data_IF_780742811044
#
_entry.id   IF_780742811044
#
_cell.length_a   1.000
_cell.length_b   1.000
_cell.length_c   1.000
_cell.angle_alpha   90.00
_cell.angle_beta   90.00
_cell.angle_gamma   90.00
#
_symmetry.space_group_name_H-M   'P 1'
#
loop_
_entity.id
_entity.type
_entity.pdbx_description
1 polymer ?
#
# COMPACT_ATOMS: atom_id res chain seq x y z
N UNK A 1 5.13 -31.31 16.15
CA UNK A 1 5.57 -30.15 16.77
C UNK A 1 4.59 -29.10 16.12
N UNK A 2 3.47 -28.11 16.38
CA UNK A 2 2.81 -26.83 15.74
C UNK A 2 3.18 -25.62 16.45
N UNK A 3 3.78 -24.99 16.00
CA UNK A 3 4.19 -23.57 16.25
C UNK A 3 2.91 -22.25 15.74
N UNK A 4 2.67 -21.82 16.64
CA UNK A 4 1.40 -20.76 16.46
C UNK A 4 1.67 -19.07 16.40
N UNK A 5 2.04 -19.02 15.59
CA UNK A 5 2.04 -17.40 14.70
C UNK A 5 0.81 -16.61 15.78
N UNK A 6 1.09 -15.60 16.22
CA UNK A 6 -0.34 -14.85 16.95
C UNK A 6 0.14 -13.44 16.22
N UNK A 7 -1.01 -13.69 15.25
CA UNK A 7 -0.64 -11.39 15.10
C UNK A 7 -1.56 -10.76 16.08
N UNK A 8 -1.63 -9.38 15.93
CA UNK A 8 -2.62 -8.71 16.70
C UNK A 8 -2.31 -8.91 18.42
N UNK A 9 -0.99 -9.53 18.43
CA UNK A 9 -0.17 -9.68 20.03
C UNK A 9 -0.30 -8.75 20.95
N UNK A 10 0.11 -7.09 20.53
CA UNK A 10 -0.17 -5.82 21.47
C UNK A 10 -1.49 -5.87 22.39
N UNK A 11 -2.61 -5.93 22.18
CA UNK A 11 -4.24 -5.76 22.21
C UNK A 11 -3.66 -7.02 23.25
N UNK A 12 -4.91 -6.25 24.26
CA UNK A 12 -6.08 -6.89 25.29
C UNK A 12 -6.07 -8.11 24.97
N UNK A 13 -6.93 -8.81 24.10
CA UNK A 13 -7.16 -10.30 23.92
C UNK A 13 -5.71 -11.09 23.32
N UNK A 14 -4.70 -10.39 22.54
CA UNK A 14 -3.43 -10.67 22.30
C UNK A 14 -2.97 -11.42 23.88
N UNK A 15 -2.86 -10.17 24.95
CA UNK A 15 -2.65 -10.45 26.22
C UNK A 15 -3.23 -11.32 26.78
N UNK A 16 -4.47 -11.71 26.38
CA UNK A 16 -5.32 -12.75 27.36
C UNK A 16 -5.15 -14.12 26.55
N UNK A 17 -4.60 -14.26 25.55
CA UNK A 17 -4.28 -15.67 24.76
C UNK A 17 -3.05 -16.05 25.16
N UNK A 18 -2.40 -15.34 25.05
CA UNK A 18 -0.68 -15.22 25.51
C UNK A 18 -1.01 -16.17 26.87
N UNK A 19 -1.64 -15.76 27.93
CA UNK A 19 -1.36 -16.17 29.21
C UNK A 19 -2.21 -17.85 28.79
N UNK A 20 -3.38 -17.92 28.25
CA UNK A 20 -4.41 -19.14 28.30
C UNK A 20 -3.37 -19.56 26.90
N UNK A 21 -2.74 -19.66 26.13
CA UNK A 21 -2.24 -20.60 25.69
C UNK A 21 -0.54 -21.27 25.81
N UNK A 22 -0.24 -20.21 27.38
CA UNK A 22 1.18 -20.42 27.82
C UNK A 22 1.11 -21.94 28.23
N UNK A 23 1.90 -22.56 28.03
CA UNK A 23 2.40 -24.27 28.37
C UNK A 23 1.51 -25.16 27.04
N UNK A 24 0.72 -24.62 26.75
CA UNK A 24 -0.40 -25.62 25.52
C UNK A 24 0.37 -26.04 24.08
N UNK A 25 0.79 -25.10 24.17
CA UNK A 25 2.06 -25.20 22.80
C UNK A 25 3.47 -25.02 23.52
N UNK A 26 4.62 -25.68 22.46
CA UNK A 26 6.18 -25.59 23.38
C UNK A 26 6.76 -24.31 22.79
N UNK A 27 6.53 -23.33 21.38
CA UNK A 27 6.25 -21.96 21.19
C UNK A 27 5.28 -21.17 20.52
N UNK A 28 5.04 -19.89 21.49
CA UNK A 28 4.30 -19.21 20.62
C UNK A 28 5.23 -17.78 19.88
N UNK A 29 5.27 -17.40 18.35
CA UNK A 29 5.94 -16.48 18.62
C UNK A 29 5.05 -15.38 17.74
N UNK A 30 4.80 -13.82 18.24
CA UNK A 30 4.70 -13.16 17.96
C UNK A 30 4.68 -11.70 16.81
N UNK A 31 4.40 -10.81 16.16
CA UNK A 31 4.66 -10.68 15.53
C UNK A 31 4.26 -8.83 15.08
N UNK A 32 4.05 -8.32 16.44
CA UNK A 32 3.69 -6.50 16.42
C UNK A 32 4.43 -5.87 17.29
N UNK A 33 4.52 -4.26 17.05
CA UNK A 33 5.08 -3.35 18.23
C UNK A 33 4.34 -2.12 17.24
N UNK A 34 3.23 -1.45 18.40
CA UNK A 34 2.23 -0.35 18.43
C UNK A 34 1.93 0.61 17.44
N UNK A 35 0.88 1.81 17.21
CA UNK A 35 -0.28 1.79 17.47
C UNK A 35 -1.20 2.79 16.38
N UNK A 36 -2.16 2.74 16.03
CA UNK A 36 -3.01 3.38 15.19
C UNK A 36 -4.04 4.16 15.74
N UNK A 37 -4.10 5.47 14.78
CA UNK A 37 -5.46 6.06 14.88
C UNK A 37 -5.57 7.16 13.68
N UNK A 38 -7.35 7.32 12.83
CA UNK A 38 -7.81 6.98 12.00
C UNK A 38 -8.42 8.00 11.17
N UNK A 39 -8.42 7.21 10.06
CA UNK A 39 -9.87 7.40 8.97
C UNK A 39 -9.53 8.71 7.95
N UNK A 40 -8.25 8.36 7.03
CA UNK A 40 -8.39 8.65 5.49
C UNK A 40 -7.50 7.17 5.01
N UNK A 41 -7.22 6.52 4.18
CA UNK A 41 -6.84 5.50 4.06
C UNK A 41 -5.57 6.14 3.75
N UNK A 42 -4.46 6.38 5.21
CA UNK A 42 -3.21 6.84 5.31
C UNK A 42 -2.41 5.87 4.99
N UNK A 43 -0.60 5.71 4.70
CA UNK A 43 0.40 4.83 4.93
C UNK A 43 0.12 4.00 5.99
N UNK A 44 -0.43 4.77 7.04
CA UNK A 44 -0.80 3.55 8.27
C UNK A 44 -1.97 2.84 8.46
N UNK A 45 -2.91 2.53 7.44
CA UNK A 45 -3.59 1.92 7.31
C UNK A 45 -3.20 -0.03 6.83
N UNK A 46 -3.61 -1.12 7.65
CA UNK A 46 -3.45 -2.01 7.66
C UNK A 46 -3.08 -2.62 6.03
N UNK A 47 -1.86 -3.15 5.87
CA UNK A 47 -1.46 -3.08 4.96
C UNK A 47 -2.18 -4.70 4.63
N UNK A 48 -2.97 -4.85 3.42
CA UNK A 48 -3.64 -5.68 3.07
C UNK A 48 -3.04 -6.44 1.27
N UNK A 49 -2.23 -6.91 1.21
CA UNK A 49 -1.75 -7.37 -0.22
C UNK A 49 -2.19 -8.24 -1.32
N UNK A 50 -2.68 -8.21 -2.21
CA UNK A 50 -3.33 -8.33 -3.24
C UNK A 50 -2.79 -9.58 -3.79
N UNK A 51 -1.38 -9.66 -3.81
CA UNK A 51 -0.56 -11.14 -4.45
C UNK A 51 1.00 -11.14 -3.88
N UNK A 52 1.34 -12.65 -3.88
CA UNK A 52 2.77 -12.47 -3.63
C UNK A 52 3.57 -12.05 -3.49
N UNK A 53 3.90 -10.73 -4.57
CA UNK A 53 4.34 -9.75 -5.21
C UNK A 53 4.14 -8.67 -4.14
N UNK A 54 2.97 -8.25 -3.62
CA UNK A 54 2.52 -7.21 -2.70
C UNK A 54 2.84 -7.47 -1.10
N UNK A 55 3.39 -9.07 -0.86
CA UNK A 55 3.31 -9.06 0.39
C UNK A 55 5.17 -9.07 0.12
N UNK A 56 5.80 -9.55 -0.66
CA UNK A 56 7.35 -9.20 -0.87
C UNK A 56 7.21 -7.40 -1.02
N UNK A 57 6.47 -6.81 -0.86
CA UNK A 57 6.71 -5.31 -0.74
C UNK A 57 6.38 -4.94 0.71
N UNK A 58 5.52 -5.61 1.43
CA UNK A 58 5.54 -5.36 2.86
C UNK A 58 6.44 -5.49 3.59
N UNK A 59 6.72 -7.05 3.08
CA UNK A 59 8.22 -7.28 3.83
C UNK A 59 9.23 -6.03 3.96
N UNK A 60 9.41 -5.60 2.20
CA UNK A 60 10.21 -4.69 2.29
C UNK A 60 9.95 -3.45 2.78
N UNK A 61 8.63 -3.27 3.27
CA UNK A 61 8.60 -1.83 4.21
C UNK A 61 9.09 -1.97 5.27
N UNK A 62 8.77 -3.33 6.58
CA UNK A 62 9.29 -3.34 7.40
C UNK A 62 10.65 -3.72 7.54
N UNK A 63 11.83 -4.00 6.54
CA UNK A 63 12.89 -4.23 6.43
C UNK A 63 13.31 -2.85 6.54
N UNK A 64 12.60 -2.25 5.71
CA UNK A 64 12.84 -0.72 5.79
C UNK A 64 12.99 0.31 6.99
N UNK A 65 11.86 0.12 7.51
CA UNK A 65 11.87 0.62 9.57
C UNK A 65 12.99 -0.15 9.75
N UNK A 66 13.14 -1.67 10.26
CA UNK A 66 13.99 -1.99 10.53
C UNK A 66 15.37 -1.22 10.33
N UNK A 67 15.88 -1.02 9.55
CA UNK A 67 17.19 -0.52 9.13
C UNK A 67 17.22 1.14 9.27
N UNK A 68 16.40 1.70 8.96
CA UNK A 68 16.14 3.38 9.59
C UNK A 68 16.44 3.74 11.07
N UNK A 69 15.70 2.57 11.98
CA UNK A 69 15.65 2.30 12.98
C UNK A 69 16.97 1.95 13.95
N UNK A 70 17.21 1.02 13.50
CA UNK A 70 18.40 0.19 13.91
C UNK A 70 20.00 0.88 13.45
N UNK A 71 19.84 1.31 12.19
CA UNK A 71 21.30 1.79 11.90
C UNK A 71 21.27 3.76 11.29
N UNK A 72 20.68 4.11 11.19
CA UNK A 72 20.21 5.33 11.23
C UNK A 72 19.96 5.94 9.80
N UNK A 73 19.28 4.70 8.75
CA UNK A 73 19.38 4.92 7.55
C UNK A 73 18.05 5.98 7.14
N UNK A 74 18.38 6.68 5.89
CA UNK A 74 17.05 7.08 5.06
C UNK A 74 16.59 6.22 4.42
N UNK A 75 15.20 5.78 4.67
CA UNK A 75 14.68 4.94 4.19
C UNK A 75 12.88 5.68 3.01
N UNK A 76 13.08 5.62 2.34
CA UNK A 76 11.56 6.28 1.37
C UNK A 76 10.94 5.05 1.21
N UNK A 77 10.00 4.43 1.32
CA UNK A 77 9.21 3.52 0.72
C UNK A 77 8.03 4.21 -0.16
N UNK A 78 8.40 3.98 -1.42
CA UNK A 78 7.27 4.85 -2.28
C UNK A 78 6.14 3.12 -2.92
N UNK A 79 4.78 3.19 -2.23
CA UNK A 79 3.85 2.79 -2.65
C UNK A 79 3.77 3.26 -4.06
N UNK A 80 3.89 3.00 -5.36
CA UNK A 80 3.74 3.08 -6.54
C UNK A 80 2.51 2.67 -6.93
N UNK A 81 1.29 3.55 -7.83
CA UNK A 81 0.43 3.59 -7.89
C UNK A 81 0.30 2.74 -9.49
N UNK A 82 0.77 3.64 -10.37
CA UNK A 82 0.66 3.25 -11.81
C UNK A 82 1.33 3.99 -12.49
N UNK A 83 2.81 3.80 -12.67
CA UNK A 83 3.71 4.80 -13.53
C UNK A 83 3.57 4.25 -15.13
N UNK A 84 3.33 5.37 -15.83
CA UNK A 84 3.17 5.03 -16.70
C UNK A 84 2.98 6.66 -18.00
N UNK A 85 3.14 6.40 -19.43
CA UNK A 85 3.11 7.62 -19.91
C UNK A 85 2.12 8.64 -20.45
N UNK A 86 0.97 7.57 -19.86
CA UNK A 86 -0.79 8.12 -19.45
C UNK A 86 -1.60 7.35 -18.73
N UNK A 87 -2.30 7.33 -18.13
CA UNK A 87 -3.57 6.45 -17.92
C UNK A 87 -4.30 6.00 -19.57
N UNK A 88 -4.60 4.46 -18.72
CA UNK A 88 -5.06 3.64 -20.13
C UNK A 88 -6.36 2.89 -19.77
N UNK A 89 -7.18 3.78 -18.34
CA UNK A 89 -8.44 3.53 -18.00
C UNK A 89 -8.82 4.26 -17.06
N UNK A 90 -10.17 3.93 -16.54
CA UNK A 90 -10.33 4.89 -15.54
C UNK A 90 -10.08 4.38 -14.30
N UNK A 91 -9.48 3.38 -13.57
CA UNK A 91 -8.75 3.09 -12.53
C UNK A 91 -7.32 3.51 -12.22
N UNK A 92 -6.95 3.74 -13.53
CA UNK A 92 -5.05 4.82 -13.96
C UNK A 92 -5.49 5.91 -14.09
N UNK A 93 -7.01 6.43 -13.86
CA UNK A 93 -7.01 8.12 -13.62
C UNK A 93 -7.06 8.84 -12.05
N UNK A 94 -7.35 7.50 -11.16
CA UNK A 94 -7.15 7.47 -9.83
C UNK A 94 -5.55 7.32 -9.08
N UNK A 95 -4.93 6.39 -9.78
CA UNK A 95 -3.48 5.83 -8.98
C UNK A 95 -2.29 6.01 -10.11
N UNK A 96 -2.36 6.96 -11.30
CA UNK A 96 -1.57 7.11 -11.96
C UNK A 96 -0.50 7.89 -11.35
N UNK A 97 1.07 8.02 -11.70
CA UNK A 97 2.16 8.58 -11.31
C UNK A 97 2.72 8.99 -12.66
N UNK A 98 3.10 10.17 -13.05
CA UNK A 98 3.79 10.33 -14.20
C UNK A 98 5.45 9.90 -13.87
N UNK A 99 6.53 9.91 -14.91
CA UNK A 99 7.72 9.38 -14.60
C UNK A 99 8.42 10.63 -14.06
N UNK A 100 7.70 12.18 -14.56
CA UNK A 100 8.36 13.41 -13.72
C UNK A 100 7.91 13.12 -12.30
N UNK A 101 6.75 12.99 -12.09
CA UNK A 101 6.63 13.20 -10.27
C UNK A 101 7.25 11.76 -9.76
N UNK A 102 6.93 10.88 -10.48
CA UNK A 102 7.92 9.80 -9.67
C UNK A 102 9.66 9.80 -9.53
N UNK A 103 10.04 10.64 -10.47
CA UNK A 103 11.37 11.10 -10.26
C UNK A 103 11.34 12.33 -9.04
N UNK A 104 10.67 13.14 -9.11
CA UNK A 104 10.61 14.01 -7.81
C UNK A 104 10.73 13.30 -6.13
N UNK A 105 9.88 12.41 -5.87
CA UNK A 105 9.87 11.13 -4.70
C UNK A 105 11.07 10.30 -4.78
N UNK A 106 11.62 10.12 -5.80
CA UNK A 106 12.95 9.57 -5.76
C UNK A 106 14.12 10.73 -5.03
N UNK A 107 13.70 11.53 -5.97
CA UNK A 107 15.28 12.62 -5.27
C UNK A 107 14.90 12.87 -3.89
N UNK A 108 13.46 13.07 -3.61
CA UNK A 108 13.37 13.31 -1.87
C UNK A 108 13.72 12.25 -1.05
N UNK A 109 13.89 11.01 -1.77
CA UNK A 109 14.35 9.80 -0.59
C UNK A 109 15.44 10.26 -0.62
N UNK A 110 15.90 10.65 -1.80
CA UNK A 110 17.95 10.15 -2.12
C UNK A 110 18.25 11.45 -1.22
N UNK A 111 17.93 13.06 -1.07
CA UNK A 111 18.56 13.86 -1.08
C UNK A 111 17.67 15.12 0.42
N UNK A 112 16.67 14.41 1.38
CA UNK A 112 16.06 14.76 2.09
C UNK A 112 16.85 14.63 3.62
N UNK A 113 17.39 16.09 3.97
CA UNK A 113 18.59 15.69 5.12
C UNK A 113 18.00 14.87 6.08
N UNK A 114 16.64 15.25 6.44
CA UNK A 114 15.91 14.90 7.62
C UNK A 114 15.07 13.22 7.32
N UNK A 115 15.34 12.69 6.44
CA UNK A 115 14.45 11.61 6.19
C UNK A 115 15.05 10.17 7.05
N UNK A 116 13.89 9.71 8.27
CA UNK A 116 14.13 9.19 8.46
C UNK A 116 13.65 7.60 8.08
N UNK A 117 12.32 7.13 8.50
CA UNK A 117 11.76 6.19 7.60
C UNK A 117 10.23 6.75 7.12
N UNK A 118 9.66 6.52 6.32
CA UNK A 118 8.69 7.53 5.81
C UNK A 118 8.48 6.68 4.86
N UNK A 119 6.87 6.34 4.59
CA UNK A 119 6.17 5.61 3.74
C UNK A 119 5.38 6.55 2.91
N UNK A 120 5.07 6.85 1.52
CA UNK A 120 4.42 7.79 0.95
C UNK A 120 3.59 6.68 -0.58
N UNK A 121 2.64 7.70 -0.74
CA UNK A 121 2.35 7.52 -2.16
C UNK A 121 2.63 7.54 -3.63
N UNK A 122 2.75 6.69 -4.40
CA UNK A 122 3.29 7.12 -5.63
C UNK A 122 2.33 7.46 -6.91
N UNK A 123 1.62 8.84 -6.67
CA UNK A 123 0.92 9.40 -6.81
C UNK A 123 0.94 10.82 -8.00
N UNK A 124 0.65 11.30 -8.49
CA UNK A 124 0.52 12.57 -9.21
C UNK A 124 -0.68 13.50 -8.69
N UNK A 125 -0.86 14.55 -8.76
CA UNK A 125 -1.77 15.18 -8.59
C UNK A 125 -2.78 15.18 -9.40
N UNK A 126 -3.74 13.84 -8.71
CA UNK A 126 -4.69 13.26 -9.72
C UNK A 126 -5.83 13.81 -8.89
N UNK A 127 -7.19 14.55 -9.35
CA UNK A 127 -8.22 14.79 -8.84
C UNK A 127 -9.02 13.61 -8.11
N UNK A 128 -9.11 12.05 -8.68
CA UNK A 128 -9.77 11.28 -8.40
C UNK A 128 -8.84 10.11 -7.94
N UNK A 129 -7.90 10.47 -6.54
CA UNK A 129 -6.72 10.38 -6.13
C UNK A 129 -7.57 9.42 -5.24
N UNK A 130 -7.12 8.24 -4.60
CA UNK A 130 -7.70 7.07 -3.70
C UNK A 130 -7.10 7.39 -2.11
N UNK A 131 -5.91 7.99 -2.40
CA UNK A 131 -5.23 7.91 -0.89
C UNK A 131 -4.65 9.54 -0.96
N UNK A 132 -4.70 9.48 0.63
CA UNK A 132 -3.82 11.18 1.46
C UNK A 132 -2.67 10.86 1.31
N UNK A 133 -1.99 11.85 0.13
CA UNK A 133 -0.11 11.99 0.47
C UNK A 133 0.24 13.19 1.35
N UNK A 134 -0.24 13.41 1.98
CA UNK A 134 0.22 14.41 3.00
C UNK A 134 1.64 14.46 4.03
N UNK A 135 1.70 13.02 3.63
CA UNK A 135 3.07 12.63 4.35
C UNK A 135 4.50 13.09 3.13
N UNK A 136 3.83 12.52 1.92
CA UNK A 136 4.72 13.10 0.82
C UNK A 136 5.12 14.58 0.51
N UNK A 137 3.83 15.42 0.69
CA UNK A 137 3.83 16.72 0.74
C UNK A 137 4.41 17.68 2.23
N UNK A 138 4.35 17.11 2.87
CA UNK A 138 5.02 17.41 4.18
C UNK A 138 7.62 17.05 4.04
N UNK A 139 7.34 16.11 3.24
CA UNK A 139 8.40 16.04 2.48
C UNK A 139 8.98 16.88 1.17
N UNK A 140 8.13 17.65 1.06
CA UNK A 140 8.23 18.57 -0.13
C UNK A 140 7.73 18.30 -1.50
N UNK A 141 6.88 17.11 -1.53
CA UNK A 141 6.60 16.80 -2.75
C UNK A 141 5.25 17.68 -3.05
N UNK A 142 5.59 18.15 -4.97
CA UNK A 142 4.70 18.94 -5.16
C UNK A 142 4.72 18.59 -6.61
N UNK A 143 3.86 17.56 -6.75
CA UNK A 143 3.20 16.82 -8.06
C UNK A 143 3.13 17.89 -9.08
N UNK A 144 3.59 17.54 -10.50
CA UNK A 144 2.91 18.40 -11.51
C UNK A 144 1.87 18.09 -12.57
N UNK A 145 1.86 17.12 -12.70
CA UNK A 145 1.02 16.33 -13.82
C UNK A 145 -0.13 15.93 -13.04
N UNK A 146 -1.49 15.67 -14.41
CA UNK A 146 -2.59 15.67 -13.40
C UNK A 146 -3.24 14.53 -14.22
N UNK A 147 -3.77 13.63 -14.12
CA UNK A 147 -4.16 12.27 -14.30
C UNK A 147 -5.62 12.81 -15.24
N UNK A 148 -6.54 14.03 -14.79
CA UNK A 148 -7.31 14.54 -15.50
C UNK A 148 -7.22 14.96 -16.87
N UNK A 149 -5.98 15.37 -17.49
CA UNK A 149 -5.56 15.53 -18.54
C UNK A 149 -5.84 14.85 -19.56
N UNK A 150 -5.60 13.25 -19.35
CA UNK A 150 -5.79 12.11 -20.03
C UNK A 150 -6.91 11.65 -19.82
N UNK A 151 -8.59 12.30 -19.13
CA UNK A 151 -9.75 11.81 -19.08
C UNK A 151 -10.29 11.47 -19.75
N UNK A 152 -10.07 11.93 -21.14
CA UNK A 152 -11.23 11.35 -22.21
C UNK A 152 -10.65 10.19 -23.10
N UNK A 153 -9.08 10.29 -23.15
CA UNK A 153 -8.48 9.17 -24.18
C UNK A 153 -8.74 7.57 -22.87
N UNK A 154 -8.86 7.91 -22.00
CA UNK A 154 -8.60 7.01 -20.44
C UNK A 154 -10.17 6.43 -20.63
N UNK A 155 -11.10 7.08 -21.01
CA UNK A 155 -12.76 6.78 -20.38
C UNK A 155 -13.38 6.06 -22.01
N UNK A 156 -12.20 6.29 -23.04
CA UNK A 156 -12.47 5.86 -24.31
C UNK A 156 -11.96 4.61 -24.59
N UNK A 157 -11.17 4.19 -23.66
CA UNK A 157 -10.14 3.03 -23.57
C UNK A 157 -11.10 1.62 -22.87
N UNK A 158 -11.58 2.75 -21.88
CA UNK A 158 -12.32 1.44 -20.62
C UNK A 158 -13.62 1.09 -21.53
N UNK A 159 -14.37 1.71 -22.65
CA UNK A 159 -15.23 1.49 -23.21
C UNK A 159 -14.96 -0.01 -24.10
N UNK A 160 -13.93 -0.17 -24.05
CA UNK A 160 -13.31 -1.43 -25.42
C UNK A 160 -12.55 -2.75 -24.18
N UNK A 161 -12.53 -2.36 -22.82
CA UNK A 161 -12.02 -3.31 -21.75
C UNK A 161 -13.11 -4.39 -21.34
N UNK A 162 -13.14 -5.27 -21.06
CA UNK A 162 -13.26 -6.54 -20.28
C UNK A 162 -13.53 -6.51 -19.11
N UNK A 163 -15.34 -6.29 -18.31
CA UNK A 163 -15.57 -6.20 -17.16
C UNK A 163 -15.05 -7.28 -16.50
N UNK A 164 -13.85 -7.14 -14.95
CA UNK A 164 -13.69 -8.01 -14.11
C UNK A 164 -13.89 -7.80 -12.86
N UNK A 165 -15.36 -8.67 -11.76
CA UNK A 165 -15.86 -8.34 -11.21
C UNK A 165 -14.59 -8.25 -10.02
N UNK A 166 -13.79 -8.94 -9.88
CA UNK A 166 -12.53 -8.92 -8.79
C UNK A 166 -11.78 -7.44 -9.19
N UNK A 167 -11.15 -7.34 -9.92
CA UNK A 167 -10.29 -6.70 -10.41
C UNK A 167 -10.75 -4.77 -10.35
N UNK A 168 -11.94 -4.89 -10.82
CA UNK A 168 -12.94 -3.75 -11.09
C UNK A 168 -13.14 -3.22 -9.87
N UNK A 169 -13.20 -4.38 -8.47
CA UNK A 169 -13.45 -3.84 -7.36
C UNK A 169 -13.06 -3.67 -6.32
N UNK A 170 -11.76 -4.02 -6.17
CA UNK A 170 -10.19 -3.98 -5.29
C UNK A 170 -9.84 -2.87 -6.13
N UNK A 171 -8.58 -2.02 -5.14
CA UNK A 171 -7.49 -1.34 -5.79
C UNK A 171 -6.90 -1.61 -6.17
N UNK A 172 -6.09 -3.09 -6.14
CA UNK A 172 -4.91 -3.78 -7.24
C UNK A 172 -5.18 -4.28 -8.41
N UNK A 173 -6.66 -3.59 -8.63
CA UNK A 173 -7.19 -4.26 -10.12
C UNK A 173 -6.54 -6.07 -10.20
N UNK A 174 -6.13 -6.03 -12.03
CA UNK A 174 -5.99 -7.53 -11.77
C UNK A 174 -5.21 -8.43 -11.11
N UNK A 175 -3.99 -7.68 -10.25
CA UNK A 175 -3.64 -8.37 -9.18
C UNK A 175 -4.24 -9.01 -8.12
N UNK A 176 -5.48 -8.30 -7.75
CA UNK A 176 -6.79 -8.81 -7.15
C UNK A 176 -7.65 -9.78 -7.77
N UNK A 177 -7.02 -10.06 -9.06
CA UNK A 177 -7.92 -11.28 -10.09
C UNK A 177 -6.99 -12.64 -9.81
N UNK A 178 -5.70 -12.26 -10.07
CA UNK A 178 -4.85 -13.40 -9.90
C UNK A 178 -4.99 -14.13 -8.94
N UNK A 179 -5.10 -15.79 -8.75
CA UNK A 179 -5.49 -16.71 -8.21
C UNK A 179 -6.26 -16.55 -7.00
N UNK A 180 -7.78 -15.95 -7.53
CA UNK A 180 -8.62 -15.69 -6.62
C UNK A 180 -9.57 -16.54 -6.29
N UNK A 181 -9.46 -16.94 -5.13
CA UNK A 181 -10.54 -18.18 -4.79
C UNK A 181 -11.75 -17.37 -3.89
N UNK A 182 -11.53 -16.81 -3.62
CA UNK A 182 -12.31 -15.91 -2.70
C UNK A 182 -13.99 -15.37 -3.10
N UNK A 183 -15.11 -15.29 -2.24
CA UNK A 183 -16.03 -15.05 -2.50
C UNK A 183 -16.34 -13.99 -3.56
N UNK A 184 -16.59 -13.76 -5.03
CA UNK A 184 -16.87 -12.48 -5.37
C UNK A 184 -17.69 -11.17 -4.86
N UNK A 185 -17.15 -10.62 -4.91
CA UNK A 185 -17.87 -8.91 -4.23
C UNK A 185 -19.96 -8.43 -5.13
N UNK A 186 -19.79 -9.44 -5.59
CA UNK A 186 -21.14 -9.40 -6.49
C UNK A 186 -22.43 -10.58 -6.00
N UNK A 187 -21.87 -11.46 -5.48
CA UNK A 187 -22.67 -12.82 -4.57
C UNK A 187 -22.62 -14.23 -5.61
N UNK A 188 -22.87 -14.96 -5.49
CA UNK A 188 -23.75 -15.53 -4.54
C UNK A 188 -25.18 -15.01 -4.34
N UNK A 189 -26.03 -14.38 -5.40
CA UNK A 189 -27.07 -13.56 -5.53
C UNK A 189 -28.26 -14.93 -5.82
#
# INVERSE_FOLDING_TARGET
>A
MKTVLITGAAGGIGTRLRTLLKGVYPRLTLSDMAQVTALLRGVDDKVRPDSRYGVSKAFGEALGSFYAEKFGLGVLSIRIGNIDDYPVDERRLSIWVSPRDLVQLIRIGLEHPDLGYEIVWGASANARAWWDNEPAHRLGYRPQDHAEDHRDRALAAETERTPNAVADYFQGGDFCAFDFAGPTPEGDA
#
